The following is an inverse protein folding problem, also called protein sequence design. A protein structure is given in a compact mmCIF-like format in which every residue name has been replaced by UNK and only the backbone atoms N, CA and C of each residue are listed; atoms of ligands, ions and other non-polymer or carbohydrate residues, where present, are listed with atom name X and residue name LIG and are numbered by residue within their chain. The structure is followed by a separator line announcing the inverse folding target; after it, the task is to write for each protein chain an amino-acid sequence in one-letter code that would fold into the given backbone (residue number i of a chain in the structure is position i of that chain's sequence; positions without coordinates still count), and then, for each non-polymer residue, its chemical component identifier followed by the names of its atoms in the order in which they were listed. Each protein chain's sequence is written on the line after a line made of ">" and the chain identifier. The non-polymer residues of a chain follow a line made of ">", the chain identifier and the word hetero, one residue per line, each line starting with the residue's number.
data_IF_114604485099
#
_entry.id   IF_114604485099
#
_cell.length_a   1.000
_cell.length_b   1.000
_cell.length_c   1.000
_cell.angle_alpha   90.00
_cell.angle_beta   90.00
_cell.angle_gamma   90.00
#
_symmetry.space_group_name_H-M   'P 1'
#
loop_
_entity.id
_entity.type
_entity.pdbx_description
1 polymer ?
#
# COMPACT_ATOMS: atom_id res chain seq x y z
N UNK A 1 -21.43 10.32 16.22
CA UNK A 1 -21.05 11.61 15.78
C UNK A 1 -19.30 11.25 14.66
N UNK A 2 -19.61 10.93 13.16
CA UNK A 2 -18.75 10.10 11.95
C UNK A 2 -18.02 11.18 12.04
N UNK A 3 -16.38 10.86 11.83
CA UNK A 3 -14.63 11.11 11.96
C UNK A 3 -15.15 12.41 10.83
N UNK A 4 -15.49 11.99 9.82
CA UNK A 4 -16.40 12.32 8.39
C UNK A 4 -16.85 14.02 9.04
N UNK A 5 -17.47 13.92 9.58
CA UNK A 5 -18.58 15.21 10.09
C UNK A 5 -18.00 16.58 10.63
N UNK A 6 -16.83 15.98 11.82
CA UNK A 6 -16.07 16.67 12.38
C UNK A 6 -15.02 17.18 11.32
N UNK A 7 -14.29 16.38 10.34
CA UNK A 7 -13.32 17.52 9.73
C UNK A 7 -13.96 18.40 8.72
N UNK A 8 -15.68 18.42 8.39
CA UNK A 8 -15.98 19.30 7.68
C UNK A 8 -16.37 20.39 8.53
N UNK A 9 -17.21 20.37 9.94
CA UNK A 9 -16.97 21.09 10.76
C UNK A 9 -16.10 22.14 11.31
N UNK A 10 -15.18 21.64 11.66
CA UNK A 10 -13.43 22.22 11.88
C UNK A 10 -13.38 22.93 10.41
N UNK A 11 -13.09 22.96 9.23
CA UNK A 11 -12.77 23.44 8.28
C UNK A 11 -13.47 24.71 7.70
N UNK A 12 -15.20 25.05 8.42
CA UNK A 12 -16.15 25.84 7.91
C UNK A 12 -15.73 26.90 9.30
N UNK A 13 -15.06 26.46 10.61
CA UNK A 13 -14.98 27.48 11.53
C UNK A 13 -13.06 27.95 11.73
N UNK A 14 -12.55 27.08 10.68
CA UNK A 14 -11.16 27.67 10.73
C UNK A 14 -10.99 28.80 9.38
N UNK A 15 -12.31 28.97 8.34
CA UNK A 15 -11.45 29.47 7.27
C UNK A 15 -12.96 30.24 6.85
N UNK A 16 -13.89 30.84 7.69
CA UNK A 16 -15.04 31.64 7.42
C UNK A 16 -15.34 32.36 6.02
N UNK A 17 -15.75 31.89 4.55
CA UNK A 17 -15.50 32.59 3.78
C UNK A 17 -14.44 32.58 2.69
N UNK A 18 -13.52 31.43 3.32
CA UNK A 18 -12.72 30.92 1.94
C UNK A 18 -13.17 30.31 0.68
N UNK A 19 -13.25 31.08 -0.69
CA UNK A 19 -13.66 30.45 -1.28
C UNK A 19 -12.22 29.86 -2.44
N UNK A 20 -12.65 28.27 -2.98
CA UNK A 20 -11.85 27.38 -3.44
C UNK A 20 -11.06 27.88 -5.00
N UNK A 21 -9.70 28.23 -4.84
CA UNK A 21 -9.17 28.52 -6.07
C UNK A 21 -8.98 27.44 -7.07
N UNK A 22 -8.06 28.17 -7.77
CA UNK A 22 -7.68 27.73 -9.30
C UNK A 22 -6.51 26.66 -8.92
N UNK A 23 -5.95 26.93 -8.08
CA UNK A 23 -4.67 26.46 -7.54
C UNK A 23 -4.94 25.05 -6.70
N UNK A 24 -5.94 25.89 -5.89
CA UNK A 24 -6.29 24.34 -4.55
C UNK A 24 -7.34 23.04 -5.34
N UNK A 25 -7.86 23.82 -6.56
CA UNK A 25 -8.93 22.32 -7.59
C UNK A 25 -7.51 21.97 -8.54
N UNK A 26 -6.67 22.07 -8.56
CA UNK A 26 -5.94 21.69 -9.34
C UNK A 26 -4.70 20.72 -8.74
N UNK A 27 -4.01 21.40 -7.08
CA UNK A 27 -4.07 20.54 -6.13
C UNK A 27 -4.42 19.09 -6.20
N UNK A 28 -5.69 19.50 -5.37
CA UNK A 28 -6.74 18.16 -5.77
C UNK A 28 -7.13 17.36 -6.39
N UNK A 29 -7.27 17.76 -7.90
CA UNK A 29 -7.49 16.72 -8.76
C UNK A 29 -5.70 16.36 -9.22
N UNK A 30 -4.39 16.61 -8.94
CA UNK A 30 -3.32 16.19 -8.77
C UNK A 30 -3.28 15.19 -8.05
N UNK A 31 -3.83 15.40 -6.36
CA UNK A 31 -3.19 14.48 -5.32
C UNK A 31 -4.59 12.74 -5.81
N UNK A 32 -5.77 13.14 -5.99
CA UNK A 32 -6.87 12.10 -5.91
C UNK A 32 -6.94 11.82 -7.53
N UNK A 33 -6.79 12.41 -8.61
CA UNK A 33 -5.89 11.74 -9.87
C UNK A 33 -4.94 11.05 -9.64
N UNK A 34 -3.86 11.33 -9.10
CA UNK A 34 -2.56 10.38 -8.73
C UNK A 34 -2.74 9.21 -8.31
N UNK A 35 -3.68 8.77 -7.22
CA UNK A 35 -4.11 8.27 -5.95
C UNK A 35 -5.34 7.04 -6.44
N UNK A 36 -5.58 7.84 -7.63
CA UNK A 36 -6.94 6.98 -8.10
C UNK A 36 -6.26 6.16 -9.24
N UNK A 37 -4.95 6.68 -10.38
CA UNK A 37 -4.26 6.36 -11.13
C UNK A 37 -3.54 5.26 -11.13
N UNK A 38 -2.39 5.50 -9.86
CA UNK A 38 -1.56 4.77 -9.63
C UNK A 38 -1.95 3.27 -8.85
N UNK A 39 -2.71 3.91 -7.63
CA UNK A 39 -3.80 2.97 -6.83
C UNK A 39 -4.34 1.90 -7.56
N UNK A 40 -4.99 2.28 -8.53
CA UNK A 40 -6.05 1.62 -9.13
C UNK A 40 -5.23 0.78 -10.34
N UNK A 41 -4.27 1.15 -10.93
CA UNK A 41 -3.38 0.24 -12.15
C UNK A 41 -2.87 -0.59 -10.92
N UNK A 42 -1.99 0.14 -9.52
CA UNK A 42 -1.22 -1.06 -8.74
C UNK A 42 -2.42 -2.16 -8.51
N UNK A 43 -3.72 -1.96 -8.10
CA UNK A 43 -4.58 -2.96 -7.54
C UNK A 43 -5.05 -3.99 -8.21
N UNK A 44 -5.24 -3.35 -9.90
CA UNK A 44 -5.75 -4.20 -11.25
C UNK A 44 -4.66 -5.25 -11.04
N UNK A 45 -3.12 -4.44 -11.02
CA UNK A 45 -1.64 -5.39 -11.60
C UNK A 45 -1.54 -6.32 -10.99
N UNK A 46 -1.55 -5.70 -9.42
CA UNK A 46 -1.49 -6.77 -8.07
C UNK A 46 -2.84 -8.19 -8.49
N UNK A 47 -3.76 -7.75 -8.66
CA UNK A 47 -4.91 -9.09 -8.78
C UNK A 47 -4.73 -9.80 -9.80
N UNK A 48 -4.46 -9.26 -10.65
CA UNK A 48 -4.23 -10.03 -12.36
C UNK A 48 -2.65 -11.05 -11.47
N UNK A 49 -1.76 -10.51 -10.92
CA UNK A 49 -0.77 -11.51 -10.32
C UNK A 49 -0.91 -12.50 -9.32
N UNK A 50 -2.38 -12.20 -8.80
CA UNK A 50 -2.71 -13.16 -7.78
C UNK A 50 -3.07 -14.29 -8.54
N UNK A 51 -3.84 -13.81 -9.81
CA UNK A 51 -5.04 -14.69 -10.96
C UNK A 51 -3.97 -15.41 -11.58
N UNK A 52 -2.80 -15.07 -12.21
CA UNK A 52 -2.10 -15.42 -13.17
C UNK A 52 -0.68 -16.24 -12.44
N UNK A 53 -1.00 -16.40 -11.16
CA UNK A 53 0.18 -17.31 -10.25
C UNK A 53 1.43 -16.69 -10.20
N UNK A 54 1.60 -15.74 -10.34
CA UNK A 54 2.58 -14.80 -9.88
C UNK A 54 3.19 -15.02 -8.67
N UNK A 55 2.79 -14.89 -7.60
CA UNK A 55 3.07 -15.56 -6.24
C UNK A 55 3.21 -17.15 -5.77
N UNK A 56 2.99 -17.66 -6.96
CA UNK A 56 2.64 -19.56 -6.68
C UNK A 56 3.88 -20.35 -6.59
N UNK A 57 5.24 -19.39 -6.60
CA UNK A 57 6.87 -19.99 -6.24
C UNK A 57 7.67 -18.57 -5.87
N UNK A 58 6.98 -17.88 -4.93
CA UNK A 58 7.72 -17.10 -3.98
C UNK A 58 9.21 -17.67 -2.87
N UNK A 59 8.71 -19.13 -3.12
CA UNK A 59 9.72 -19.63 -2.60
C UNK A 59 11.04 -19.87 -3.28
N UNK A 60 10.82 -20.04 -4.55
CA UNK A 60 12.09 -20.36 -5.38
C UNK A 60 12.63 -19.08 -6.13
N UNK A 61 11.70 -17.68 -5.80
CA UNK A 61 12.17 -16.52 -5.57
C UNK A 61 13.29 -16.08 -5.12
N UNK A 62 12.92 -16.32 -3.38
CA UNK A 62 13.64 -16.10 -2.44
C UNK A 62 14.93 -16.93 -2.46
N UNK A 63 14.91 -18.09 -2.87
CA UNK A 63 16.20 -18.71 -2.94
C UNK A 63 17.16 -18.64 -4.54
N UNK A 64 16.44 -17.68 -5.44
CA UNK A 64 17.45 -17.72 -6.44
C UNK A 64 18.72 -17.06 -5.85
N UNK A 65 18.66 -16.08 -4.89
CA UNK A 65 20.71 -15.54 -4.74
C UNK A 65 21.18 -16.15 -4.09
N UNK A 66 20.80 -17.52 -3.88
CA UNK A 66 22.15 -18.43 -3.31
C UNK A 66 21.98 -18.96 -4.78
N UNK A 67 23.91 -19.16 -4.61
CA UNK A 67 24.30 -19.65 -5.64
C UNK A 67 24.25 -21.19 -5.24
N UNK A 68 24.81 -22.09 -6.33
CA UNK A 68 24.24 -23.74 -5.98
C UNK A 68 25.18 -24.22 -4.77
N UNK A 69 26.83 -23.54 -4.70
CA UNK A 69 27.17 -23.81 -3.33
C UNK A 69 26.99 -23.30 -2.51
N UNK A 70 26.07 -22.35 -2.33
CA UNK A 70 25.71 -21.22 -0.77
C UNK A 70 24.67 -21.82 -0.21
N UNK A 71 24.51 -22.19 1.08
CA UNK A 71 24.11 -22.13 1.44
C UNK A 71 22.40 -22.09 1.95
N UNK A 72 21.59 -22.30 2.08
CA UNK A 72 20.22 -21.18 2.06
C UNK A 72 20.14 -21.32 3.23
N UNK A 73 20.06 -20.30 4.37
CA UNK A 73 19.62 -19.46 5.33
C UNK A 73 18.41 -19.66 6.21
N UNK A 74 18.27 -20.32 7.42
CA UNK A 74 17.48 -20.85 8.61
C UNK A 74 16.32 -19.40 8.94
N UNK A 75 15.36 -19.20 8.73
CA UNK A 75 14.33 -18.55 9.12
C UNK A 75 14.34 -18.04 11.12
N UNK A 76 15.29 -16.91 11.66
CA UNK A 76 15.57 -17.48 12.72
C UNK A 76 14.25 -15.98 13.40
N UNK A 77 13.50 -15.30 12.91
CA UNK A 77 12.58 -14.66 13.14
C UNK A 77 10.85 -15.80 13.54
N UNK A 78 10.82 -15.53 14.23
CA UNK A 78 9.17 -16.26 14.56
C UNK A 78 8.24 -15.28 15.34
N UNK A 79 6.83 -15.40 15.16
CA UNK A 79 6.23 -14.44 15.67
C UNK A 79 5.87 -15.35 17.24
N UNK A 80 5.28 -14.74 18.30
CA UNK A 80 5.31 -14.58 19.56
C UNK A 80 4.29 -16.00 20.05
N UNK A 81 4.54 -16.93 20.28
CA UNK A 81 3.90 -18.22 20.44
C UNK A 81 3.85 -19.47 19.56
N UNK A 82 5.14 -19.07 18.63
CA UNK A 82 5.17 -20.57 18.16
C UNK A 82 6.44 -20.94 18.10
N UNK A 83 6.29 -22.15 18.51
CA UNK A 83 7.35 -23.33 18.63
C UNK A 83 8.64 -23.14 17.13
N UNK A 84 9.87 -22.90 17.92
CA UNK A 84 10.82 -23.06 16.55
C UNK A 84 11.19 -24.49 16.48
N UNK A 85 10.24 -25.41 15.48
CA UNK A 85 10.85 -26.28 15.51
C UNK A 85 12.77 -26.82 14.75
N UNK A 86 13.56 -26.89 16.22
CA UNK A 86 15.07 -27.72 15.56
C UNK A 86 14.94 -28.83 15.15
#
# INVERSE_FOLDING_TARGET
>A
MSAIAALFAAHDVATPGATVSAADIALFATVIGSIVMFGGAAAIALSWAFRDGQFDNFQQGSQSIFGPDEPIGEATDSFPGTPIER
#
